data_IF_050837738902
#
_entry.id   IF_050837738902
#
_cell.length_a   1.000
_cell.length_b   1.000
_cell.length_c   1.000
_cell.angle_alpha   90.00
_cell.angle_beta   90.00
_cell.angle_gamma   90.00
#
_symmetry.space_group_name_H-M   'P 1'
#
loop_
_entity.id
_entity.type
_entity.pdbx_description
1 polymer ?
#
# COMPACT_ATOMS: atom_id res chain seq x y z
N UNK A 1 -2.29 13.31 -9.39
CA UNK A 1 -2.71 14.27 -10.49
C UNK A 1 -4.33 14.84 -10.75
N UNK A 2 -5.00 12.96 -10.93
CA UNK A 2 -6.65 12.87 -11.04
C UNK A 2 -7.02 13.53 -9.65
N UNK A 3 -6.35 13.44 -8.68
CA UNK A 3 -6.97 13.57 -7.59
C UNK A 3 -6.79 15.09 -6.83
N UNK A 4 -6.08 15.22 -7.50
CA UNK A 4 -5.72 16.83 -6.91
C UNK A 4 -5.63 17.19 -5.40
N UNK A 5 -4.87 15.88 -5.00
CA UNK A 5 -5.50 16.04 -3.15
C UNK A 5 -3.23 16.99 -2.78
N UNK A 6 -2.56 16.61 -3.54
CA UNK A 6 -1.15 17.37 -3.43
C UNK A 6 -0.59 17.49 -4.64
N UNK A 7 0.40 18.68 -4.65
CA UNK A 7 1.31 18.56 -5.52
C UNK A 7 2.22 17.20 -5.55
N UNK A 8 2.43 17.37 -6.67
CA UNK A 8 3.23 16.12 -7.49
C UNK A 8 5.08 15.97 -6.58
N UNK A 9 5.41 17.19 -6.08
CA UNK A 9 6.59 16.83 -5.09
C UNK A 9 6.25 16.23 -3.79
N UNK A 10 5.07 16.80 -3.31
CA UNK A 10 4.72 16.79 -1.83
C UNK A 10 4.41 15.18 -1.90
N UNK A 11 4.11 14.26 -2.53
CA UNK A 11 3.99 12.93 -3.08
C UNK A 11 5.06 11.77 -3.13
N UNK A 12 6.21 12.66 -3.82
CA UNK A 12 7.39 12.75 -4.00
C UNK A 12 8.17 12.09 -2.57
N UNK A 13 7.81 12.90 -1.31
CA UNK A 13 7.82 12.58 -0.20
C UNK A 13 7.31 11.65 0.71
N UNK A 14 6.81 10.98 0.42
CA UNK A 14 5.84 9.89 0.63
C UNK A 14 5.05 10.15 1.90
N UNK A 15 4.41 10.82 1.36
CA UNK A 15 3.34 11.85 2.21
C UNK A 15 2.96 11.17 3.41
N UNK A 16 2.21 9.94 3.47
CA UNK A 16 1.42 8.83 4.61
C UNK A 16 2.53 8.77 5.40
N UNK A 17 4.24 8.92 5.08
CA UNK A 17 4.96 8.35 6.02
C UNK A 17 5.71 10.13 6.63
N UNK A 18 5.12 10.33 7.98
CA UNK A 18 5.78 11.62 8.53
C UNK A 18 7.16 11.18 9.48
N UNK A 19 7.01 9.96 10.43
CA UNK A 19 8.42 9.59 10.79
C UNK A 19 9.62 9.59 10.21
N UNK A 20 10.49 9.95 10.85
CA UNK A 20 11.96 9.75 10.14
C UNK A 20 12.11 8.50 9.75
N UNK A 21 12.19 7.86 10.53
CA UNK A 21 12.55 6.01 10.79
C UNK A 21 11.90 5.36 9.59
N UNK A 22 10.73 5.74 9.40
CA UNK A 22 9.92 5.17 8.13
C UNK A 22 10.44 5.88 6.73
N UNK A 23 10.59 6.82 6.53
CA UNK A 23 11.35 7.35 5.86
C UNK A 23 12.72 6.96 5.59
N UNK A 24 13.58 6.44 6.55
CA UNK A 24 14.59 6.00 5.68
C UNK A 24 14.90 4.57 5.36
N UNK A 25 13.98 3.80 6.06
CA UNK A 25 13.87 2.33 5.74
C UNK A 25 12.80 2.17 4.66
N UNK A 26 12.06 3.09 4.20
CA UNK A 26 11.11 2.92 3.36
C UNK A 26 9.70 2.05 3.49
N UNK A 27 9.28 1.75 4.92
CA UNK A 27 8.54 1.11 5.38
C UNK A 27 7.55 2.03 6.22
N UNK A 28 5.87 1.65 6.78
CA UNK A 28 5.17 2.31 7.54
C UNK A 28 5.01 1.45 8.36
N UNK A 29 5.27 1.94 9.76
CA UNK A 29 5.13 1.71 11.23
C UNK A 29 3.84 1.78 11.83
N UNK A 30 3.03 2.99 11.28
CA UNK A 30 1.59 2.99 11.87
C UNK A 30 0.88 3.24 11.04
N UNK A 31 -0.59 2.61 11.04
CA UNK A 31 -1.53 2.91 9.87
C UNK A 31 -1.90 4.76 9.94
N UNK A 32 -2.04 5.12 8.87
CA UNK A 32 -2.23 6.37 8.52
C UNK A 32 -3.25 6.74 7.43
N UNK A 33 -3.88 8.23 7.77
CA UNK A 33 -5.41 7.75 7.09
C UNK A 33 -4.78 9.54 6.14
N UNK A 34 -5.39 9.22 5.11
CA UNK A 34 -6.07 10.57 4.33
C UNK A 34 -6.58 10.12 3.49
N UNK A 35 -7.90 11.67 2.73
CA UNK A 35 -8.61 11.30 1.88
C UNK A 35 -8.22 12.00 0.26
N UNK A 36 -8.76 11.72 -0.75
CA UNK A 36 -9.08 12.15 -1.38
C UNK A 36 -10.16 12.08 -2.25
N UNK A 37 -10.78 13.04 -3.14
CA UNK A 37 -11.45 12.97 -3.77
C UNK A 37 -11.05 13.22 -5.61
N UNK A 38 -12.21 11.68 -6.21
CA UNK A 38 -12.01 12.07 -7.34
C UNK A 38 -13.32 11.80 -8.09
N UNK A 39 -13.50 12.73 -9.13
CA UNK A 39 -15.02 12.84 -9.79
C UNK A 39 -16.20 13.01 -8.63
N UNK A 40 -16.52 13.70 -7.69
CA UNK A 40 -17.24 14.17 -7.02
C UNK A 40 -17.21 12.96 -5.59
N UNK A 41 -16.38 11.83 -5.84
CA UNK A 41 -16.52 10.76 -4.64
C UNK A 41 -14.62 11.01 -4.27
N UNK A 42 -15.48 10.98 -2.43
CA UNK A 42 -14.78 11.04 -1.66
C UNK A 42 -13.79 9.56 -1.20
N UNK A 43 -12.59 9.52 -1.61
CA UNK A 43 -12.17 7.99 -0.94
C UNK A 43 -10.92 8.17 -0.22
N UNK A 44 -11.60 7.11 1.10
CA UNK A 44 -10.06 7.24 2.22
C UNK A 44 -9.37 6.17 1.78
N UNK A 45 -8.13 6.95 2.22
CA UNK A 45 -6.63 5.64 2.30
C UNK A 45 -6.24 5.37 3.52
N UNK A 46 -6.38 4.19 3.46
CA UNK A 46 -5.15 4.04 4.59
C UNK A 46 -4.35 2.88 4.57
N UNK A 47 -2.96 3.45 4.80
CA UNK A 47 -1.92 2.80 4.60
C UNK A 47 -1.40 2.36 6.20
N UNK A 48 -1.24 0.88 5.84
CA UNK A 48 -1.16 -0.12 6.64
C UNK A 48 0.35 -0.74 6.55
N UNK A 49 0.88 -0.70 8.07
CA UNK A 49 2.34 -1.27 8.19
C UNK A 49 2.44 -2.81 7.35
N UNK A 50 3.16 -2.78 6.30
CA UNK A 50 3.32 -4.35 5.37
C UNK A 50 4.27 -4.92 6.05
N UNK A 51 5.03 -5.31 7.36
CA UNK A 51 6.06 -5.81 7.82
C UNK A 51 5.39 -6.90 8.69
N UNK A 52 6.05 -7.81 9.05
CA UNK A 52 5.57 -9.06 9.60
C UNK A 52 5.24 -8.79 11.22
N UNK A 53 5.90 -7.86 11.78
CA UNK A 53 5.87 -7.62 13.45
C UNK A 53 5.12 -6.43 13.22
N UNK A 54 3.74 -5.99 12.36
CA UNK A 54 2.88 -4.98 12.65
C UNK A 54 1.29 -5.70 11.80
N UNK A 55 1.64 -7.37 12.23
CA UNK A 55 0.11 -8.15 12.09
C UNK A 55 -0.99 -7.75 12.67
N UNK A 56 -1.37 -7.19 13.58
CA UNK A 56 -2.53 -7.04 14.68
C UNK A 56 -3.19 -5.32 14.42
N UNK A 57 -2.56 -4.63 13.83
CA UNK A 57 -2.50 -3.37 13.20
C UNK A 57 -3.33 -3.25 12.20
N UNK A 58 -2.41 -4.14 10.90
CA UNK A 58 -3.45 -4.77 9.83
C UNK A 58 -5.03 -5.52 9.71
N UNK A 59 -4.81 -5.96 10.81
CA UNK A 59 -6.12 -6.33 11.14
C UNK A 59 -7.50 -5.78 12.18
N UNK A 60 -6.77 -4.73 12.51
CA UNK A 60 -7.70 -3.43 12.81
C UNK A 60 -8.60 -2.68 11.83
N UNK A 61 -7.30 -2.15 10.45
CA UNK A 61 -8.03 -1.72 9.35
C UNK A 61 -8.52 -1.92 8.58
N UNK A 62 -8.43 -3.97 8.41
CA UNK A 62 -9.12 -4.72 7.53
C UNK A 62 -10.86 -4.86 8.20
N UNK A 63 -10.81 -4.40 9.42
CA UNK A 63 -12.32 -4.25 10.15
C UNK A 63 -13.06 -2.77 9.71
N UNK A 64 -12.21 -1.81 8.52
CA UNK A 64 -12.71 -0.76 9.25
C UNK A 64 -13.22 -0.26 7.61
N UNK A 65 -12.13 -0.59 6.67
CA UNK A 65 -12.64 -0.57 4.97
C UNK A 65 -13.49 -1.53 4.28
N UNK A 66 -13.53 -0.72 3.02
CA UNK A 66 -14.63 -1.26 2.04
C UNK A 66 -13.82 -2.46 0.67
N UNK A 67 -12.99 -2.18 0.65
CA UNK A 67 -11.65 -3.06 -0.28
C UNK A 67 -10.44 -3.12 -0.06
N UNK A 68 -9.55 -3.59 -0.83
CA UNK A 68 -7.86 -3.49 -0.19
C UNK A 68 -7.37 -3.41 -1.32
N UNK A 69 -6.37 -2.43 -1.34
CA UNK A 69 -5.38 -2.42 -2.77
C UNK A 69 -4.38 -3.47 -2.00
N UNK A 70 -3.95 -4.70 -2.81
CA UNK A 70 -2.78 -5.24 -2.60
C UNK A 70 -2.11 -4.84 -3.63
N UNK A 71 -0.49 -4.78 -3.00
CA UNK A 71 0.77 -4.29 -3.75
C UNK A 71 1.46 -5.22 -3.75
N UNK A 72 1.84 -6.03 -4.49
CA UNK A 72 3.00 -6.85 -5.43
C UNK A 72 3.95 -6.30 -5.93
N UNK A 73 4.85 -6.18 -5.93
CA UNK A 73 6.01 -6.18 -6.17
C UNK A 73 6.37 -7.20 -7.50
N UNK A 74 6.72 -6.52 -8.43
CA UNK A 74 6.77 -7.52 -9.98
C UNK A 74 7.62 -8.64 -9.75
N UNK A 75 8.88 -8.29 -8.97
CA UNK A 75 10.32 -8.91 -9.10
C UNK A 75 9.96 -10.47 -7.82
N UNK A 76 10.24 -9.68 -6.65
CA UNK A 76 9.90 -10.38 -5.21
C UNK A 76 8.75 -11.25 -5.32
N UNK A 77 7.28 -11.12 -5.94
CA UNK A 77 6.33 -11.68 -5.88
C UNK A 77 5.01 -11.62 -4.75
N UNK A 78 3.99 -12.34 -4.42
CA UNK A 78 3.80 -12.61 -3.18
C UNK A 78 4.81 -13.12 -2.34
N UNK A 79 4.75 -12.22 -1.27
CA UNK A 79 5.64 -12.30 -0.14
C UNK A 79 4.46 -13.21 1.06
N UNK A 80 5.14 -13.43 2.57
CA UNK A 80 4.13 -14.23 2.85
C UNK A 80 3.03 -13.41 3.39
N UNK A 81 3.29 -11.96 3.87
CA UNK A 81 3.02 -11.23 4.60
C UNK A 81 1.54 -10.87 3.90
N UNK A 82 1.85 -10.83 2.37
CA UNK A 82 1.09 -10.73 1.24
C UNK A 82 -0.06 -11.58 1.15
N UNK A 83 0.10 -12.96 1.09
CA UNK A 83 -0.62 -14.06 1.25
C UNK A 83 -1.48 -13.58 2.21
N UNK A 84 -0.85 -13.65 3.49
CA UNK A 84 -1.70 -13.23 4.95
C UNK A 84 -2.79 -12.02 4.63
N UNK A 85 -2.35 -11.27 4.30
CA UNK A 85 -3.07 -10.25 3.90
C UNK A 85 -4.56 -10.48 3.26
N UNK A 86 -4.35 -11.10 1.88
CA UNK A 86 -5.10 -11.29 0.95
C UNK A 86 -5.89 -12.38 1.76
N UNK A 87 -5.64 -13.50 2.67
CA UNK A 87 -6.35 -14.42 2.94
C UNK A 87 -7.83 -13.74 4.28
N UNK A 88 -6.75 -13.35 5.19
CA UNK A 88 -7.71 -12.29 6.18
C UNK A 88 -8.39 -11.30 5.57
N UNK A 89 -8.24 -10.74 4.18
CA UNK A 89 -9.27 -9.84 3.88
C UNK A 89 -10.15 -10.73 2.99
N UNK A 90 -10.12 -11.70 2.34
CA UNK A 90 -10.94 -13.08 1.64
C UNK A 90 -12.22 -13.46 2.96
N UNK A 91 -11.32 -13.60 3.87
CA UNK A 91 -12.39 -14.39 5.35
C UNK A 91 -13.25 -12.92 5.92
N UNK A 92 -12.84 -11.74 5.78
CA UNK A 92 -13.83 -10.55 5.94
C UNK A 92 -14.70 -10.03 4.61
N UNK A 93 -14.52 -10.87 3.39
CA UNK A 93 -15.39 -10.42 2.36
C UNK A 93 -14.52 -9.12 1.73
N UNK A 94 -13.72 -8.61 2.20
CA UNK A 94 -13.41 -7.47 1.35
C UNK A 94 -13.50 -8.10 -0.30
N UNK A 95 -13.20 -7.27 -0.65
CA UNK A 95 -12.66 -7.36 -2.23
C UNK A 95 -11.09 -6.43 -2.42
N UNK A 96 -10.37 -7.60 -2.48
CA UNK A 96 -8.99 -7.20 -3.02
C UNK A 96 -8.65 -7.05 -4.64
N UNK A 97 -7.91 -5.51 -4.95
CA UNK A 97 -7.54 -5.53 -6.05
C UNK A 97 -6.28 -5.61 -6.14
N UNK A 98 -5.54 -6.48 -7.07
CA UNK A 98 -4.17 -6.31 -6.82
C UNK A 98 -3.24 -5.30 -8.10
N UNK A 99 -2.35 -4.98 -7.38
CA UNK A 99 -1.09 -3.46 -8.10
C UNK A 99 -0.16 -4.44 -7.78
N UNK A 100 0.86 -4.76 -9.55
CA UNK A 100 1.77 -5.23 -9.43
C UNK A 100 2.41 -3.89 -9.86
N UNK A 101 3.67 -3.74 -8.75
CA UNK A 101 4.58 -2.47 -8.45
C UNK A 101 6.09 -2.68 -9.21
N UNK A 102 7.12 -2.20 -9.26
CA UNK A 102 8.07 -2.43 -9.41
C UNK A 102 8.23 -2.55 -10.73
N UNK A 103 7.73 -2.95 -11.58
CA UNK A 103 7.23 -3.41 -13.10
C UNK A 103 9.45 -2.99 -13.43
N UNK A 104 9.12 -1.84 -13.69
CA UNK A 104 10.84 -1.04 -14.61
C UNK A 104 12.04 -2.09 -13.94
N UNK A 105 11.78 -2.25 -12.27
CA UNK A 105 13.19 -3.09 -12.14
C UNK A 105 13.05 -4.38 -12.54
N UNK A 106 12.19 -5.03 -12.44
CA UNK A 106 12.02 -6.03 -13.07
C UNK A 106 12.42 -6.10 -14.86
N UNK A 107 12.14 -5.49 -15.33
CA UNK A 107 12.49 -4.91 -16.50
C UNK A 107 13.81 -5.22 -16.73
N UNK A 108 14.91 -3.74 -16.22
CA UNK A 108 16.12 -3.89 -16.29
C UNK A 108 16.97 -5.17 -15.70
N UNK A 109 16.18 -6.35 -15.50
CA UNK A 109 17.42 -7.06 -14.95
C UNK A 109 17.29 -8.58 -16.24
N UNK A 110 16.24 -8.18 -17.05
CA UNK A 110 15.96 -9.13 -18.30
C UNK A 110 17.10 -8.90 -19.34
N UNK A 111 17.08 -7.52 -19.39
CA UNK A 111 17.88 -6.72 -20.34
C UNK A 111 19.69 -6.60 -20.09
N UNK A 112 20.25 -7.34 -19.04
CA UNK A 112 21.31 -7.81 -18.81
C UNK A 112 22.36 -9.26 -19.29
N UNK A 113 21.62 -10.16 -20.08
CA UNK A 113 21.63 -10.93 -20.42
C UNK A 113 21.31 -10.97 -22.26
#
# INVERSE_FOLDING_TARGET
EKTRALEQREMKAQLLDSMDIERERGITILSKNTAVTYKNTKINIIDTPGHADFGGEVERVLKTVDGVLLLVDAFEGAMPQTREVLKKSLAMNLKPIVVINKIDTCYCMYQQD
#
